data_IF_306212255764
#
_entry.id   IF_306212255764
#
_cell.length_a   1.000
_cell.length_b   1.000
_cell.length_c   1.000
_cell.angle_alpha   90.00
_cell.angle_beta   90.00
_cell.angle_gamma   90.00
#
_symmetry.space_group_name_H-M   'P 1'
#
loop_
_entity.id
_entity.type
_entity.pdbx_description
1 polymer ?
#
# COMPACT_ATOMS: atom_id res chain seq x y z
N UNK A 1 -51.16 43.12 -23.18
CA UNK A 1 -50.06 42.12 -22.75
C UNK A 1 -50.47 41.11 -21.79
N UNK A 2 -50.29 39.75 -22.86
CA UNK A 2 -51.02 38.49 -22.18
C UNK A 2 -50.01 37.77 -20.72
N UNK A 3 -50.70 38.37 -19.74
CA UNK A 3 -49.94 37.24 -18.59
C UNK A 3 -49.85 35.69 -18.56
N UNK A 4 -51.08 35.45 -19.61
CA UNK A 4 -50.79 33.57 -19.60
C UNK A 4 -49.24 33.48 -20.28
N UNK A 5 -48.85 33.87 -20.93
CA UNK A 5 -47.80 34.22 -22.01
C UNK A 5 -46.78 34.74 -20.99
N UNK A 6 -46.40 35.29 -20.21
CA UNK A 6 -45.54 35.85 -18.99
C UNK A 6 -45.38 34.76 -18.20
N UNK A 7 -46.30 34.06 -17.87
CA UNK A 7 -46.56 32.70 -16.37
C UNK A 7 -45.74 31.90 -17.25
N UNK A 8 -46.09 31.18 -18.32
CA UNK A 8 -46.02 30.19 -19.14
C UNK A 8 -44.23 30.38 -19.35
N UNK A 9 -43.57 31.63 -19.60
CA UNK A 9 -42.36 31.78 -20.15
C UNK A 9 -41.35 31.71 -18.22
N UNK A 10 -42.36 32.28 -17.80
CA UNK A 10 -41.75 32.12 -16.47
C UNK A 10 -41.46 30.47 -15.64
N UNK A 11 -42.13 30.26 -16.30
CA UNK A 11 -42.36 28.62 -15.20
C UNK A 11 -41.28 27.97 -16.35
N UNK A 12 -41.04 28.11 -17.69
CA UNK A 12 -40.54 27.41 -18.61
C UNK A 12 -38.80 27.79 -18.22
N UNK A 13 -38.79 28.77 -17.44
CA UNK A 13 -37.51 28.80 -16.89
C UNK A 13 -36.93 28.88 -16.04
N UNK A 14 -37.66 28.67 -15.12
CA UNK A 14 -37.63 28.15 -13.96
C UNK A 14 -37.20 26.50 -13.88
N UNK A 15 -37.96 25.83 -14.57
CA UNK A 15 -37.93 24.46 -14.83
C UNK A 15 -36.53 23.93 -15.79
N UNK A 16 -36.18 25.23 -16.71
CA UNK A 16 -34.62 25.00 -17.18
C UNK A 16 -33.58 25.11 -16.34
N UNK A 17 -33.51 26.05 -15.35
CA UNK A 17 -32.78 26.49 -14.57
C UNK A 17 -32.93 25.17 -13.30
N UNK A 18 -33.69 24.70 -12.62
CA UNK A 18 -33.72 23.73 -11.90
C UNK A 18 -32.74 22.48 -12.32
N UNK A 19 -33.33 22.14 -14.00
CA UNK A 19 -32.65 21.35 -13.92
C UNK A 19 -30.81 21.02 -14.04
N UNK A 20 -30.61 22.25 -14.65
CA UNK A 20 -29.48 22.66 -14.84
C UNK A 20 -28.80 22.83 -13.68
N UNK A 21 -29.11 23.38 -12.47
CA UNK A 21 -28.71 23.22 -10.98
C UNK A 21 -28.41 21.26 -10.90
N UNK A 22 -29.60 20.85 -10.79
CA UNK A 22 -29.62 19.38 -10.71
C UNK A 22 -28.31 18.75 -11.41
N UNK A 23 -28.31 18.78 -12.73
CA UNK A 23 -27.22 18.61 -13.46
C UNK A 23 -25.61 18.68 -13.21
N UNK A 24 -25.63 19.93 -12.75
CA UNK A 24 -24.81 20.38 -11.79
C UNK A 24 -24.29 20.29 -10.41
N UNK A 25 -25.26 19.78 -9.28
CA UNK A 25 -25.46 19.54 -8.09
C UNK A 25 -24.91 17.72 -8.35
N UNK A 26 -25.01 17.08 -9.18
CA UNK A 26 -24.50 15.75 -8.97
C UNK A 26 -23.00 15.70 -8.95
N UNK A 27 -22.73 16.81 -8.24
CA UNK A 27 -20.95 16.88 -8.51
C UNK A 27 -19.89 15.93 -9.14
N UNK A 28 -19.30 16.60 -10.11
CA UNK A 28 -17.95 15.73 -10.99
C UNK A 28 -16.58 15.29 -10.22
N UNK A 29 -16.82 14.83 -8.68
CA UNK A 29 -16.42 14.16 -7.75
C UNK A 29 -17.28 13.57 -7.06
N UNK A 30 -17.28 12.17 -7.00
CA UNK A 30 -17.35 11.11 -6.17
C UNK A 30 -15.97 11.38 -5.32
N UNK A 31 -16.56 11.94 -4.20
CA UNK A 31 -15.10 11.72 -2.98
C UNK A 31 -14.94 10.19 -2.88
N UNK A 32 -13.63 9.23 -3.13
CA UNK A 32 -13.29 8.40 -3.28
C UNK A 32 -13.52 7.80 -1.70
N UNK A 33 -13.91 8.92 -0.73
CA UNK A 33 -13.72 8.48 0.69
C UNK A 33 -15.34 8.27 1.19
N UNK A 34 -16.47 8.50 -0.45
CA UNK A 34 -18.04 8.61 -0.08
C UNK A 34 -18.50 6.98 -0.62
N UNK A 35 -17.66 6.59 -0.69
CA UNK A 35 -18.09 4.73 -2.21
C UNK A 35 -17.45 3.70 -0.90
N UNK A 36 -17.45 3.92 0.01
CA UNK A 36 -17.20 2.83 0.92
C UNK A 36 -17.80 1.18 0.89
N UNK A 37 -17.54 0.28 -0.12
CA UNK A 37 -18.10 -1.16 -0.18
C UNK A 37 -17.85 -1.75 1.53
N UNK A 38 -19.07 -1.64 1.84
CA UNK A 38 -18.45 -2.84 3.38
C UNK A 38 -19.03 -4.40 2.92
N UNK A 39 -17.73 -4.51 3.33
CA UNK A 39 -17.57 -6.61 3.28
C UNK A 39 -18.45 -6.51 4.16
N UNK A 40 -18.94 -6.08 5.18
CA UNK A 40 -19.76 -6.58 6.22
C UNK A 40 -21.19 -6.71 6.18
N UNK A 41 -21.87 -7.72 6.35
CA UNK A 41 -23.50 -7.25 6.56
C UNK A 41 -23.76 -6.13 7.38
N UNK A 42 -25.27 -5.35 6.43
CA UNK A 42 -25.71 -4.35 7.50
C UNK A 42 -26.16 -4.61 9.29
N UNK A 43 -26.20 -5.75 9.11
CA UNK A 43 -26.77 -6.46 10.57
C UNK A 43 -25.80 -6.57 11.54
N UNK A 44 -24.45 -6.34 11.15
CA UNK A 44 -23.23 -6.34 11.98
C UNK A 44 -22.35 -5.00 12.52
N UNK A 45 -23.26 -3.81 11.54
CA UNK A 45 -22.53 -2.75 11.66
C UNK A 45 -23.53 -1.87 13.08
N UNK A 46 -24.85 -2.52 13.53
CA UNK A 46 -25.84 -2.24 14.18
C UNK A 46 -25.63 -2.91 16.09
N UNK A 47 -24.36 -3.43 15.83
CA UNK A 47 -23.98 -4.27 17.41
C UNK A 47 -22.96 -3.62 17.86
N UNK A 48 -23.24 -3.01 18.50
CA UNK A 48 -21.88 -2.33 19.25
C UNK A 48 -20.86 -2.87 19.62
N UNK A 49 -21.24 -4.21 19.99
CA UNK A 49 -19.86 -5.44 20.19
C UNK A 49 -19.13 -5.59 18.88
N UNK A 50 -19.56 -5.39 18.28
CA UNK A 50 -18.81 -6.16 16.41
C UNK A 50 -17.79 -4.53 16.12
N UNK A 51 -18.39 -2.89 16.65
CA UNK A 51 -17.66 -1.73 16.39
C UNK A 51 -16.01 -1.77 16.65
N UNK A 52 -15.80 -2.21 17.57
CA UNK A 52 -14.09 -1.94 17.57
C UNK A 52 -13.07 -2.71 16.85
N UNK A 53 -13.98 -4.09 16.40
CA UNK A 53 -13.10 -4.69 15.12
C UNK A 53 -13.35 -4.04 13.40
N UNK A 54 -14.65 -3.58 13.41
CA UNK A 54 -15.06 -3.05 12.08
C UNK A 54 -14.27 -1.99 11.72
N UNK A 55 -14.02 -0.66 12.92
CA UNK A 55 -13.04 0.47 12.79
C UNK A 55 -11.74 0.05 12.44
N UNK A 56 -10.94 -0.31 12.98
CA UNK A 56 -9.45 -0.25 13.50
C UNK A 56 -8.92 -1.18 12.14
N UNK A 57 -9.83 -1.97 10.72
CA UNK A 57 -8.83 -2.39 9.61
C UNK A 57 -9.62 -1.24 8.86
N UNK A 58 -10.66 -0.34 9.05
CA UNK A 58 -11.37 0.40 8.28
C UNK A 58 -9.99 1.30 7.99
N UNK A 59 -9.30 2.58 8.64
CA UNK A 59 -8.24 3.39 8.70
C UNK A 59 -7.58 2.76 7.95
N UNK A 60 -6.90 1.32 7.94
CA UNK A 60 -5.68 1.18 7.76
C UNK A 60 -6.13 0.94 6.39
N UNK A 61 -7.25 0.56 5.97
CA UNK A 61 -7.88 -0.22 4.14
C UNK A 61 -7.99 1.69 3.80
N UNK A 62 -8.70 2.62 4.26
CA UNK A 62 -9.86 3.29 3.65
C UNK A 62 -9.29 4.93 4.40
N UNK A 63 -8.29 5.01 5.01
CA UNK A 63 -7.40 6.42 5.15
C UNK A 63 -7.68 7.02 4.04
N UNK A 64 -8.44 8.36 4.05
CA UNK A 64 -8.35 9.55 3.25
C UNK A 64 -7.46 10.00 2.78
N UNK A 65 -5.99 9.74 2.54
CA UNK A 65 -5.14 10.80 2.49
C UNK A 65 -4.94 11.83 1.38
N UNK A 66 -5.29 12.78 1.87
CA UNK A 66 -4.99 14.10 0.86
C UNK A 66 -4.04 14.26 0.62
N UNK A 67 -3.49 13.25 -0.91
CA UNK A 67 -2.72 13.81 -1.83
C UNK A 67 -2.46 12.33 -2.78
N UNK A 68 -3.18 12.01 -3.79
CA UNK A 68 -3.19 11.44 -4.35
C UNK A 68 -2.21 11.64 -5.97
N UNK A 69 -1.11 12.60 -5.14
CA UNK A 69 -0.51 13.28 -6.51
C UNK A 69 1.17 12.75 -6.15
N UNK A 70 1.49 11.89 -5.26
CA UNK A 70 2.44 10.78 -4.93
C UNK A 70 1.60 9.59 -5.31
N UNK A 71 2.08 8.45 -5.84
CA UNK A 71 1.93 7.33 -5.72
C UNK A 71 1.78 6.54 -4.95
N UNK A 72 1.14 6.65 -3.77
CA UNK A 72 0.92 5.90 -2.08
C UNK A 72 2.57 4.85 -2.43
N UNK A 73 2.40 4.17 -3.18
CA UNK A 73 3.30 2.91 -3.73
C UNK A 73 4.94 4.17 -3.23
N UNK A 74 5.13 4.72 -3.78
CA UNK A 74 6.73 5.81 -3.95
C UNK A 74 6.60 6.38 -2.23
N UNK A 75 5.72 6.97 -1.94
CA UNK A 75 5.74 7.52 -0.41
C UNK A 75 5.88 6.23 0.72
N UNK A 76 5.12 4.76 0.56
CA UNK A 76 5.30 3.49 1.04
C UNK A 76 6.51 3.22 1.34
N UNK A 77 7.06 2.92 -0.15
CA UNK A 77 8.31 2.53 -0.47
C UNK A 77 9.59 3.33 -0.01
N UNK A 78 9.46 4.22 -0.04
CA UNK A 78 10.52 5.40 0.78
C UNK A 78 10.16 5.42 2.15
N UNK A 79 9.47 5.19 2.86
CA UNK A 79 9.22 5.01 4.80
C UNK A 79 9.61 3.36 5.17
N UNK A 80 9.22 2.52 4.44
CA UNK A 80 9.71 1.00 4.31
C UNK A 80 11.82 1.11 4.37
N UNK A 81 11.98 1.78 3.08
CA UNK A 81 13.85 1.89 2.82
C UNK A 81 14.02 2.27 3.98
N UNK A 82 13.93 3.56 4.66
CA UNK A 82 14.21 4.58 5.72
C UNK A 82 13.88 3.02 7.24
N UNK A 83 12.63 2.33 7.14
CA UNK A 83 12.43 1.61 8.45
C UNK A 83 13.95 0.41 7.94
N UNK A 84 14.00 -0.33 7.36
CA UNK A 84 15.28 -0.98 7.11
C UNK A 84 16.46 0.04 7.02
N UNK A 85 16.39 1.02 6.84
CA UNK A 85 17.79 1.81 7.01
C UNK A 85 18.20 1.94 8.53
N UNK A 86 17.15 2.13 8.87
CA UNK A 86 17.31 2.43 10.54
C UNK A 86 17.66 0.88 11.17
N UNK A 87 16.67 -0.17 10.35
CA UNK A 87 17.70 -1.56 11.52
C UNK A 87 18.79 -1.78 11.12
N UNK A 88 19.35 -1.38 9.76
CA UNK A 88 20.72 -1.79 9.75
C UNK A 88 21.71 -0.53 10.18
N UNK A 89 21.41 0.02 11.30
CA UNK A 89 21.88 0.96 11.85
C UNK A 89 22.81 1.95 10.83
N UNK A 90 22.25 2.57 9.53
CA UNK A 90 22.01 2.69 8.84
C UNK A 90 23.71 2.94 8.05
N UNK A 91 24.37 1.43 7.94
CA UNK A 91 25.58 0.70 7.18
C UNK A 91 24.93 0.82 6.07
N UNK A 92 23.52 -0.27 5.86
CA UNK A 92 22.81 -0.43 4.45
C UNK A 92 22.62 1.21 3.59
N UNK A 93 23.04 0.99 2.61
CA UNK A 93 22.75 2.02 1.27
C UNK A 93 21.04 1.74 0.82
N UNK A 94 20.35 2.99 0.63
CA UNK A 94 18.93 2.71 0.71
C UNK A 94 18.79 1.83 -1.03
N UNK A 95 19.74 1.92 -1.98
CA UNK A 95 19.73 1.45 -3.20
C UNK A 95 19.78 0.32 -3.03
N UNK A 96 20.69 -0.57 -1.88
CA UNK A 96 21.22 -2.00 -1.56
C UNK A 96 19.72 -2.16 -0.41
N UNK A 97 19.22 -1.69 0.01
CA UNK A 97 18.07 -2.20 0.91
C UNK A 97 16.89 -2.26 -0.18
N UNK A 98 16.68 -1.18 -1.50
CA UNK A 98 15.63 -1.94 -2.41
C UNK A 98 15.64 -2.89 -2.93
N UNK A 99 17.21 -3.30 -3.47
CA UNK A 99 17.36 -3.95 -4.00
C UNK A 99 16.97 -5.76 -3.47
N UNK A 100 17.30 -5.65 -2.23
CA UNK A 100 16.83 -7.05 -0.97
C UNK A 100 16.26 -7.00 -0.81
N UNK A 101 15.07 -5.91 -0.84
CA UNK A 101 14.07 -5.99 -0.42
C UNK A 101 12.62 -6.44 -1.37
N UNK A 102 12.75 -5.32 -2.73
CA UNK A 102 11.99 -4.99 -3.65
C UNK A 102 12.19 -5.85 -4.52
N UNK A 103 13.66 -5.76 -4.97
CA UNK A 103 14.01 -6.81 -6.69
C UNK A 103 14.62 -7.74 -6.23
N UNK A 104 14.85 -8.94 -5.12
CA UNK A 104 15.85 -10.00 -5.62
C UNK A 104 14.91 -11.22 -4.89
N UNK A 105 14.77 -11.81 -5.71
CA UNK A 105 14.57 -13.00 -5.76
C UNK A 105 14.17 -14.14 -4.65
N UNK A 106 12.99 -14.72 -4.57
CA UNK A 106 12.98 -15.63 -3.31
C UNK A 106 14.28 -16.51 -3.27
N UNK A 107 14.74 -17.33 -4.52
CA UNK A 107 16.01 -18.09 -4.69
C UNK A 107 17.14 -16.97 -4.06
N UNK A 108 17.47 -15.97 -4.34
CA UNK A 108 18.29 -15.48 -4.06
C UNK A 108 18.21 -15.05 -3.00
N UNK A 109 17.13 -14.90 -1.68
CA UNK A 109 17.06 -14.62 -0.63
C UNK A 109 17.57 -16.08 0.07
N UNK A 110 16.89 -17.26 -0.52
CA UNK A 110 17.16 -18.13 0.35
C UNK A 110 18.59 -18.85 0.24
N UNK A 111 19.53 -18.55 -0.69
CA UNK A 111 20.96 -18.26 -0.93
C UNK A 111 21.47 -17.58 -0.23
N UNK A 112 21.31 -16.41 0.10
CA UNK A 112 21.86 -15.36 1.24
C UNK A 112 21.33 -16.00 2.76
N UNK A 113 20.17 -16.77 2.97
CA UNK A 113 19.97 -17.19 4.15
C UNK A 113 20.66 -18.65 4.91
N UNK A 114 21.11 -19.61 3.24
CA UNK A 114 21.74 -20.71 3.52
C UNK A 114 23.24 -19.84 3.75
N UNK A 115 23.89 -19.06 2.99
CA UNK A 115 25.75 -18.89 3.34
C UNK A 115 25.06 -18.14 4.75
N UNK A 116 24.53 -17.31 5.25
CA UNK A 116 24.67 -16.54 6.51
C UNK A 116 24.79 -17.66 7.58
N UNK A 117 23.63 -19.05 7.55
CA UNK A 117 23.34 -20.24 8.22
C UNK A 117 25.14 -20.64 8.37
N UNK A 118 25.76 -21.02 6.93
CA UNK A 118 26.77 -21.64 6.83
C UNK A 118 28.42 -20.95 6.80
N UNK A 119 28.93 -21.58 7.56
CA UNK A 119 30.69 -20.85 8.29
C UNK A 119 31.30 -20.47 7.02
N UNK A 120 30.56 -21.06 5.71
CA UNK A 120 31.85 -21.29 4.42
C UNK A 120 31.09 -20.18 3.34
N UNK A 121 32.28 -19.65 2.94
CA UNK A 121 32.90 -18.33 2.21
C UNK A 121 32.28 -19.07 0.40
N UNK A 122 30.87 -19.22 0.20
CA UNK A 122 30.34 -19.63 -1.66
C UNK A 122 30.62 -18.87 -2.20
N UNK A 123 30.92 -19.46 -3.41
CA UNK A 123 31.18 -18.62 -4.91
C UNK A 123 30.18 -17.31 -5.14
N UNK A 124 29.33 -17.46 -4.44
CA UNK A 124 27.79 -16.65 -4.47
C UNK A 124 27.99 -15.40 -3.56
N UNK A 125 29.30 -15.42 -3.23
CA UNK A 125 29.81 -14.38 -1.70
C UNK A 125 29.85 -12.80 -2.96
N UNK A 126 30.45 -12.86 -3.88
CA UNK A 126 30.62 -11.56 -4.68
C UNK A 126 29.44 -10.41 -4.84
N UNK A 127 27.96 -10.98 -4.86
CA UNK A 127 26.68 -10.20 -5.45
C UNK A 127 26.28 -9.89 -3.65
N UNK A 128 26.59 -10.85 -2.63
CA UNK A 128 26.21 -10.20 -1.65
C UNK A 128 27.21 -9.50 -1.25
N UNK A 129 28.59 -9.69 -1.17
CA UNK A 129 29.75 -8.30 -1.15
C UNK A 129 29.25 -7.18 -1.29
N UNK A 130 28.88 -7.20 -2.83
CA UNK A 130 28.81 -5.36 -3.41
C UNK A 130 27.42 -4.84 -2.56
N UNK A 131 26.55 -5.61 -1.88
CA UNK A 131 25.16 -5.28 -1.37
C UNK A 131 25.02 -4.95 0.25
N UNK A 132 25.54 -3.61 0.77
CA UNK A 132 25.38 -3.42 1.66
C UNK A 132 25.00 -3.79 2.87
N UNK A 133 23.67 -3.81 2.14
CA UNK A 133 22.12 -4.86 3.33
C UNK A 133 22.56 -6.72 3.51
N UNK A 134 22.94 -6.86 2.50
CA UNK A 134 23.07 -8.37 2.16
C UNK A 134 23.97 -8.98 2.82
N UNK A 135 25.43 -7.64 2.86
CA UNK A 135 26.53 -7.82 4.05
C UNK A 135 26.20 -7.55 4.84
N UNK A 136 25.56 -6.81 5.71
CA UNK A 136 25.46 -6.62 7.25
C UNK A 136 24.32 -7.64 7.39
N UNK A 137 23.05 -8.09 6.69
CA UNK A 137 22.46 -9.53 7.12
C UNK A 137 23.62 -10.78 7.58
N UNK A 138 24.53 -11.02 6.86
CA UNK A 138 25.15 -12.14 6.72
C UNK A 138 26.03 -12.25 7.80
N UNK A 139 26.68 -10.88 8.11
CA UNK A 139 27.84 -10.66 8.89
C UNK A 139 27.19 -10.91 10.26
N UNK A 140 26.14 -10.10 10.62
CA UNK A 140 25.22 -10.31 11.53
C UNK A 140 24.74 -11.74 12.18
N UNK A 141 24.43 -12.42 10.67
CA UNK A 141 23.69 -13.61 11.03
C UNK A 141 22.59 -13.22 10.87
N UNK A 142 21.63 -12.93 10.29
CA UNK A 142 20.47 -11.86 11.06
C UNK A 142 19.44 -13.05 10.47
N UNK A 143 19.60 -14.27 10.67
CA UNK A 143 18.69 -15.55 10.17
C UNK A 143 17.12 -14.94 10.23
N UNK A 144 16.46 -14.51 11.00
CA UNK A 144 15.08 -14.16 11.07
C UNK A 144 14.64 -12.81 10.45
N UNK A 145 15.40 -11.94 10.16
CA UNK A 145 14.95 -10.81 9.20
C UNK A 145 15.05 -11.42 8.12
N UNK A 146 16.34 -12.31 7.75
CA UNK A 146 16.06 -12.89 6.23
C UNK A 146 14.85 -14.29 6.00
N UNK A 147 14.71 -14.96 7.67
CA UNK A 147 13.44 -15.87 7.37
C UNK A 147 12.27 -14.82 7.12
N UNK A 148 12.36 -13.69 7.82
CA UNK A 148 10.95 -12.68 7.04
C UNK A 148 10.92 -11.61 5.88
N UNK A 149 11.83 -11.74 5.04
CA UNK A 149 12.39 -11.58 3.88
C UNK A 149 11.85 -12.77 3.03
N UNK A 150 12.25 -13.88 3.16
CA UNK A 150 11.65 -14.92 2.34
C UNK A 150 10.44 -15.41 2.86
N UNK A 151 9.59 -15.18 3.58
CA UNK A 151 8.26 -15.31 4.27
C UNK A 151 7.27 -14.27 3.07
N UNK A 152 7.95 -13.08 3.70
CA UNK A 152 7.27 -11.59 2.51
C UNK A 152 7.02 -12.08 0.74
N UNK A 153 8.18 -12.39 0.56
CA UNK A 153 8.08 -12.86 -1.15
C UNK A 153 7.58 -13.84 -1.43
N UNK A 154 7.20 -14.75 -0.76
CA UNK A 154 6.27 -16.03 -0.46
C UNK A 154 5.33 -15.43 -0.97
N UNK A 155 4.37 -14.31 -0.12
CA UNK A 155 3.31 -13.74 0.01
C UNK A 155 3.07 -13.27 -1.45
N UNK A 156 4.54 -12.78 -1.79
CA UNK A 156 4.15 -11.83 -3.10
C UNK A 156 3.81 -12.86 -4.46
N UNK A 157 4.19 -13.34 -4.60
CA UNK A 157 4.55 -14.79 -5.84
C UNK A 157 2.50 -15.43 -5.85
N UNK A 158 2.46 -15.40 -4.04
CA UNK A 158 0.64 -15.47 -4.65
C UNK A 158 -0.39 -15.08 -4.66
N UNK A 159 0.20 -13.42 -4.75
CA UNK A 159 -0.48 -12.13 -5.38
C UNK A 159 -0.25 -12.44 -6.87
N UNK A 160 0.07 -12.54 -7.33
CA UNK A 160 0.18 -12.66 -8.62
C UNK A 160 -1.24 -12.64 -9.61
N UNK A 161 -2.40 -12.61 -9.04
CA UNK A 161 -3.18 -12.43 -9.86
C UNK A 161 -3.39 -11.39 -11.41
N UNK A 162 -4.07 -10.81 -12.11
CA UNK A 162 -3.90 -10.02 -12.83
C UNK A 162 -4.48 -8.78 -12.41
N UNK A 163 -3.71 -8.13 -11.61
CA UNK A 163 -4.48 -6.84 -10.77
C UNK A 163 -3.33 -6.14 -11.40
N UNK A 164 -4.22 -5.12 -12.80
CA UNK A 164 -3.23 -3.91 -13.42
C UNK A 164 -2.73 -2.84 -12.30
N UNK A 165 -1.42 -3.04 -11.99
CA UNK A 165 -0.84 -1.75 -11.59
C UNK A 165 -0.87 -1.37 -10.16
N UNK A 166 -1.44 -1.75 -9.58
CA UNK A 166 -1.87 -1.09 -7.94
C UNK A 166 -1.36 -2.00 -6.83
N UNK A 167 -1.16 -2.76 -6.93
CA UNK A 167 -0.80 -3.55 -5.03
C UNK A 167 1.05 -4.38 -5.77
N UNK A 168 2.17 -3.64 -5.68
CA UNK A 168 3.19 -4.61 -5.23
C UNK A 168 3.04 -4.94 -3.13
N UNK A 169 3.16 -6.31 -2.57
CA UNK A 169 2.76 -6.28 -1.83
C UNK A 169 3.68 -5.34 -1.06
N UNK A 170 3.63 -5.72 0.56
CA UNK A 170 4.52 -4.90 1.31
C UNK A 170 5.03 -5.66 2.23
N UNK A 171 6.35 -5.29 2.13
CA UNK A 171 7.52 -6.16 3.18
C UNK A 171 7.92 -5.13 4.55
N UNK A 172 6.90 -4.83 5.39
CA UNK A 172 6.65 -4.02 6.60
C UNK A 172 7.53 -5.07 7.46
N UNK A 173 9.07 -4.03 8.15
CA UNK A 173 9.35 -4.56 9.22
C UNK A 173 8.21 -4.32 10.35
N UNK A 174 7.98 -5.54 10.65
CA UNK A 174 6.71 -5.36 12.27
C UNK A 174 7.24 -5.38 13.15
N UNK A 175 7.75 -4.53 14.40
CA UNK A 175 8.66 -4.74 15.45
C UNK A 175 8.44 -6.41 16.24
N UNK A 176 9.54 -6.77 15.68
CA UNK A 176 9.88 -7.92 16.69
C UNK A 176 10.86 -7.42 17.66
N UNK A 177 10.38 -7.26 18.79
CA UNK A 177 9.69 -7.32 20.15
C UNK A 177 10.28 -8.64 20.77
#
# INVERSE_FOLDING_TARGET
MNYKIWYLRLSLTLLLSAALYIAFSCGWSEDPCDSYVSFTPAELQKQQKARPFLFTAYSLLYECLPDSSVSNGERLQDMNIQEWKQYCKKEADESAIYAVVYQWSLDTLKLLYAESESKRKGRLSSLFETNSMARYLKENKDLEALGYLIHARRGENCLHLPMNGLLKPRILFWEID
#
